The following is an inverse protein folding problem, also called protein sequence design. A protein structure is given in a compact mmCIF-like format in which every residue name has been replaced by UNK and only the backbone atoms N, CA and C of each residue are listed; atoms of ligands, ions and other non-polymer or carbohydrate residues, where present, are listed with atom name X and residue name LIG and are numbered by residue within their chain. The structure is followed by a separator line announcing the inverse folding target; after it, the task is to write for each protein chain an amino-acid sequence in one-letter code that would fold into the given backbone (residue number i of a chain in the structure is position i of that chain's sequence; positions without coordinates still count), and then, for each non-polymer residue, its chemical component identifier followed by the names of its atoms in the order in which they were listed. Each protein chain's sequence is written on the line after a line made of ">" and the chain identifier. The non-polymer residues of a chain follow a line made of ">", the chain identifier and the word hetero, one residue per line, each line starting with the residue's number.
data_IF_850042638245
#
_entry.id   IF_850042638245
#
_cell.length_a   1.000
_cell.length_b   1.000
_cell.length_c   1.000
_cell.angle_alpha   90.00
_cell.angle_beta   90.00
_cell.angle_gamma   90.00
#
_symmetry.space_group_name_H-M   'P 1'
#
loop_
_entity.id
_entity.type
_entity.pdbx_description
1 polymer ?
#
# COMPACT_ATOMS: atom_id res chain seq x y z
N UNK A 1 -8.64 -52.08 13.49
CA UNK A 1 -7.31 -52.04 12.51
C UNK A 1 -7.05 -53.69 12.38
N UNK A 2 -7.17 -54.47 11.39
CA UNK A 2 -6.75 -55.72 10.84
C UNK A 2 -5.39 -56.08 9.95
N UNK A 3 -4.19 -55.56 10.53
CA UNK A 3 -3.45 -55.79 9.30
C UNK A 3 -2.75 -57.18 8.82
N UNK A 4 -2.24 -57.03 7.75
CA UNK A 4 -2.11 -58.15 7.42
C UNK A 4 -0.56 -59.31 7.35
N UNK A 5 0.31 -58.20 8.22
CA UNK A 5 1.76 -58.19 7.88
C UNK A 5 2.51 -59.45 7.63
N UNK A 6 1.82 -59.64 6.44
CA UNK A 6 2.94 -60.69 5.63
C UNK A 6 4.16 -60.54 5.44
N UNK A 7 4.73 -59.62 5.32
CA UNK A 7 6.23 -59.55 4.86
C UNK A 7 7.01 -59.22 6.55
N UNK A 8 6.27 -60.25 7.02
CA UNK A 8 6.98 -60.51 8.65
C UNK A 8 6.83 -62.12 8.71
N UNK A 9 6.24 -63.07 7.48
CA UNK A 9 5.73 -64.35 7.42
C UNK A 9 7.39 -64.77 7.43
N UNK A 10 8.16 -64.91 7.42
CA UNK A 10 9.36 -65.08 7.43
C UNK A 10 10.50 -64.82 8.77
N UNK A 11 9.60 -64.58 9.81
CA UNK A 11 10.15 -64.39 10.98
C UNK A 11 9.98 -65.63 12.07
N UNK A 12 10.50 -65.62 13.18
CA UNK A 12 9.93 -66.98 14.02
C UNK A 12 9.19 -65.97 14.81
N UNK A 13 7.82 -67.03 15.38
CA UNK A 13 6.58 -66.23 15.68
C UNK A 13 7.04 -65.40 17.20
N UNK A 14 8.18 -65.64 17.91
CA UNK A 14 8.62 -64.80 18.86
C UNK A 14 8.79 -63.27 18.53
N UNK A 15 9.57 -62.93 17.48
CA UNK A 15 10.18 -61.83 16.43
C UNK A 15 9.13 -61.19 15.87
N UNK A 16 8.19 -62.21 14.71
CA UNK A 16 7.12 -61.65 13.89
C UNK A 16 5.59 -61.09 15.14
N UNK A 17 5.83 -61.71 16.62
CA UNK A 17 5.28 -60.60 17.31
C UNK A 17 5.68 -59.02 18.06
N UNK A 18 6.52 -59.45 17.96
CA UNK A 18 7.09 -58.02 18.26
C UNK A 18 7.27 -56.90 17.58
N UNK A 19 7.76 -57.49 16.05
CA UNK A 19 7.80 -56.39 15.29
C UNK A 19 6.14 -56.06 14.65
N UNK A 20 5.27 -56.91 14.41
CA UNK A 20 3.73 -55.98 14.69
C UNK A 20 3.41 -55.40 15.96
N UNK A 21 3.78 -55.42 16.76
CA UNK A 21 3.62 -54.64 18.11
C UNK A 21 4.14 -53.59 17.71
N UNK A 22 5.72 -53.40 17.35
CA UNK A 22 5.98 -52.63 17.44
C UNK A 22 5.52 -51.54 15.88
N UNK A 23 5.24 -51.67 14.86
CA UNK A 23 4.27 -51.45 13.53
C UNK A 23 3.10 -50.69 13.89
N UNK A 24 2.45 -51.60 14.87
CA UNK A 24 0.88 -50.83 15.75
C UNK A 24 1.01 -49.65 16.31
N UNK A 25 2.16 -49.65 17.49
CA UNK A 25 2.75 -48.42 18.07
C UNK A 25 2.94 -47.12 17.52
N UNK A 26 4.27 -47.75 16.37
CA UNK A 26 4.44 -46.73 15.02
C UNK A 26 3.06 -46.03 14.35
N UNK A 27 2.11 -46.51 14.16
CA UNK A 27 0.89 -46.10 13.88
C UNK A 27 0.33 -44.84 14.46
N UNK A 28 0.08 -45.62 16.12
CA UNK A 28 -0.47 -45.00 17.19
C UNK A 28 0.10 -44.01 17.22
N UNK A 29 1.27 -43.69 17.31
CA UNK A 29 1.72 -42.42 17.18
C UNK A 29 2.00 -41.45 16.19
N UNK A 30 2.30 -42.08 15.42
CA UNK A 30 1.62 -41.19 13.62
C UNK A 30 0.80 -40.32 13.87
N UNK A 31 -0.42 -41.45 14.30
CA UNK A 31 -2.04 -40.69 14.54
C UNK A 31 -1.81 -39.87 15.49
N UNK A 32 -1.15 -39.74 16.96
CA UNK A 32 -1.43 -39.21 17.64
C UNK A 32 -0.08 -37.95 17.31
N UNK A 33 0.68 -38.03 16.57
CA UNK A 33 1.32 -36.80 15.94
C UNK A 33 1.19 -35.70 15.00
N UNK A 34 0.15 -36.39 14.58
CA UNK A 34 -0.60 -35.25 13.36
C UNK A 34 -2.20 -35.05 14.45
N UNK A 35 -2.46 -35.66 15.31
CA UNK A 35 -3.58 -34.76 16.00
C UNK A 35 -3.49 -33.70 16.72
N UNK A 36 -1.82 -33.70 17.12
CA UNK A 36 -1.48 -32.11 17.58
C UNK A 36 -0.77 -31.65 16.87
N UNK A 37 -1.16 -31.69 15.45
CA UNK A 37 -0.28 -30.33 14.45
C UNK A 37 -1.17 -29.43 14.49
N UNK A 38 -0.03 -27.99 14.75
CA UNK A 38 -0.19 -27.06 14.73
C UNK A 38 0.04 -26.24 13.77
N UNK A 39 -0.79 -24.83 13.03
CA UNK A 39 -0.83 -23.87 12.36
C UNK A 39 0.86 -23.56 11.70
N UNK A 40 1.46 -23.62 13.04
CA UNK A 40 2.89 -22.87 12.91
C UNK A 40 4.12 -24.43 12.89
N UNK A 41 3.39 -25.51 12.67
CA UNK A 41 4.51 -26.35 12.68
C UNK A 41 5.10 -26.44 10.98
N UNK A 42 6.08 -27.25 11.07
CA UNK A 42 7.07 -27.04 9.84
C UNK A 42 6.52 -27.98 8.99
N UNK A 43 6.33 -28.42 7.74
CA UNK A 43 5.52 -29.50 6.61
C UNK A 43 6.31 -30.59 6.65
N UNK A 44 7.89 -30.18 7.20
CA UNK A 44 8.87 -31.95 7.53
C UNK A 44 7.80 -32.75 8.23
N UNK A 45 7.25 -32.14 9.37
CA UNK A 45 6.47 -33.11 10.09
C UNK A 45 5.33 -33.78 9.39
N UNK A 46 4.83 -33.43 8.67
CA UNK A 46 3.98 -33.85 7.09
C UNK A 46 4.71 -35.20 6.36
N UNK A 47 5.53 -34.74 5.67
CA UNK A 47 6.38 -35.44 5.24
C UNK A 47 6.82 -36.36 5.52
N UNK A 48 7.41 -36.65 7.06
CA UNK A 48 8.00 -37.76 7.56
C UNK A 48 6.85 -38.93 7.93
N UNK A 49 6.07 -37.81 8.07
CA UNK A 49 4.35 -38.81 8.82
C UNK A 49 3.89 -39.69 7.52
N UNK A 50 4.03 -39.23 6.04
CA UNK A 50 4.17 -39.59 4.50
C UNK A 50 4.43 -40.81 4.22
N UNK A 51 6.15 -40.87 4.71
CA UNK A 51 7.32 -41.40 4.23
C UNK A 51 6.77 -42.50 5.43
N UNK A 52 6.55 -42.76 7.04
CA UNK A 52 6.21 -43.41 7.79
C UNK A 52 5.29 -44.40 7.77
N UNK A 53 4.30 -43.95 7.00
CA UNK A 53 2.39 -44.31 6.52
C UNK A 53 3.12 -45.04 5.15
N UNK A 54 3.96 -44.85 4.55
CA UNK A 54 4.02 -45.92 3.23
C UNK A 54 4.85 -47.11 4.16
N UNK A 55 5.70 -47.36 4.52
CA UNK A 55 6.35 -48.39 5.21
C UNK A 55 5.00 -48.94 5.99
N UNK A 56 4.53 -48.83 6.83
CA UNK A 56 3.16 -49.02 7.76
C UNK A 56 2.09 -49.63 6.91
N UNK A 57 2.23 -48.74 5.34
CA UNK A 57 1.05 -49.79 4.57
C UNK A 57 1.87 -50.91 3.76
N UNK A 58 3.13 -50.93 3.88
CA UNK A 58 3.75 -52.31 2.98
C UNK A 58 3.84 -53.69 4.28
N UNK A 59 3.01 -53.22 5.17
CA UNK A 59 2.95 -54.70 6.18
C UNK A 59 1.42 -54.61 6.85
N UNK A 60 0.66 -53.94 5.75
CA UNK A 60 -0.53 -54.31 5.47
C UNK A 60 -1.71 -53.22 6.49
N UNK A 61 -0.81 -52.14 6.93
CA UNK A 61 -1.94 -51.15 8.01
C UNK A 61 -2.59 -50.43 7.10
N UNK A 62 -3.71 -50.35 7.31
CA UNK A 62 -4.55 -49.36 7.00
C UNK A 62 -4.69 -47.74 6.97
N UNK A 63 -3.97 -47.33 6.11
CA UNK A 63 -3.39 -45.61 6.54
C UNK A 63 -3.74 -44.87 5.78
N UNK A 64 -5.29 -45.03 5.33
CA UNK A 64 -5.79 -43.99 3.58
C UNK A 64 -6.25 -42.79 4.48
N UNK A 65 -7.35 -43.00 5.37
CA UNK A 65 -7.79 -41.76 6.27
C UNK A 65 -6.63 -40.86 6.66
N UNK A 66 -5.33 -41.37 6.98
CA UNK A 66 -4.73 -40.67 8.01
C UNK A 66 -3.85 -40.01 6.46
N UNK A 67 -3.43 -40.83 5.53
CA UNK A 67 -2.47 -40.20 4.44
C UNK A 67 -3.64 -39.09 3.99
N UNK A 68 -5.02 -39.35 3.56
CA UNK A 68 -5.80 -38.41 3.33
C UNK A 68 -5.78 -36.91 3.54
N UNK A 69 -5.90 -37.21 5.40
CA UNK A 69 -5.50 -36.22 6.34
C UNK A 69 -4.25 -35.28 6.01
N UNK A 70 -3.24 -35.82 5.69
CA UNK A 70 -1.79 -35.17 5.51
C UNK A 70 -1.56 -34.62 4.41
N UNK A 71 -2.74 -35.42 3.20
CA UNK A 71 -3.06 -34.38 2.07
C UNK A 71 -3.13 -33.18 1.91
N UNK A 72 -4.58 -33.30 2.63
CA UNK A 72 -5.50 -32.12 3.35
C UNK A 72 -4.46 -31.15 3.95
N UNK A 73 -3.57 -31.41 4.89
CA UNK A 73 -2.72 -30.61 5.75
C UNK A 73 -1.70 -29.83 4.78
N UNK A 74 -1.16 -30.67 4.11
CA UNK A 74 -0.01 -30.35 3.08
C UNK A 74 -0.99 -29.06 2.07
N UNK A 75 -2.04 -29.26 1.89
CA UNK A 75 -3.09 -28.25 0.83
C UNK A 75 -2.52 -27.21 1.43
N UNK A 76 -2.93 -27.08 2.70
CA UNK A 76 -3.25 -25.71 3.53
C UNK A 76 -2.20 -25.38 3.82
N UNK A 77 -1.21 -26.10 3.88
CA UNK A 77 0.59 -25.55 4.22
C UNK A 77 0.84 -24.84 2.98
N UNK A 78 0.75 -25.14 1.52
CA UNK A 78 0.93 -24.85 0.52
C UNK A 78 0.53 -23.35 0.70
N UNK A 79 -1.14 -23.19 0.29
CA UNK A 79 -2.20 -22.36 0.66
C UNK A 79 -1.43 -21.01 1.85
N UNK A 80 -0.91 -21.75 2.84
CA UNK A 80 -0.46 -20.59 3.69
C UNK A 80 1.24 -20.08 2.72
N UNK A 81 1.94 -20.98 2.61
CA UNK A 81 2.99 -20.31 1.98
C UNK A 81 2.91 -19.70 0.57
N UNK A 82 1.92 -19.72 -0.09
CA UNK A 82 1.38 -18.31 -0.97
C UNK A 82 1.33 -16.83 -0.34
N UNK A 83 0.08 -17.65 0.59
CA UNK A 83 -0.60 -16.04 1.27
C UNK A 83 0.81 -15.46 1.79
N UNK A 84 1.16 -15.77 2.59
CA UNK A 84 2.88 -15.66 3.09
C UNK A 84 3.92 -14.81 2.43
N UNK A 85 3.97 -15.03 1.07
CA UNK A 85 4.08 -14.30 0.00
C UNK A 85 3.76 -13.19 -0.57
N UNK A 86 2.46 -13.31 -1.04
CA UNK A 86 1.28 -12.70 -1.51
C UNK A 86 1.74 -11.77 -0.23
N UNK A 87 1.17 -11.46 0.61
CA UNK A 87 1.22 -10.38 1.82
C UNK A 87 2.88 -9.56 1.66
N UNK A 88 4.13 -10.22 1.57
CA UNK A 88 5.21 -9.47 1.75
C UNK A 88 5.20 -8.93 0.39
N UNK A 89 4.47 -9.03 -0.87
CA UNK A 89 4.24 -8.04 -2.05
C UNK A 89 3.58 -7.25 -1.66
N UNK A 90 2.67 -7.20 -1.49
CA UNK A 90 1.52 -6.12 -1.03
C UNK A 90 2.12 -5.43 -0.11
N UNK A 91 2.65 -5.92 1.13
CA UNK A 91 3.09 -5.04 2.16
C UNK A 91 4.32 -4.21 1.62
N UNK A 92 4.82 -5.08 0.51
CA UNK A 92 6.31 -3.74 -0.32
C UNK A 92 5.76 -3.12 -1.01
N UNK A 93 4.22 -2.91 -1.68
CA UNK A 93 3.85 -1.90 -3.50
C UNK A 93 3.03 -0.66 -1.83
N UNK A 94 2.46 -1.19 -0.86
CA UNK A 94 1.87 0.06 0.35
C UNK A 94 2.99 0.80 0.44
N UNK A 95 4.17 0.00 0.95
CA UNK A 95 5.11 0.98 1.16
C UNK A 95 6.24 2.03 0.32
N UNK A 96 6.01 1.47 -1.33
CA UNK A 96 6.28 2.32 -2.09
C UNK A 96 5.22 3.32 -2.77
N UNK A 97 4.36 3.01 -2.05
CA UNK A 97 2.80 4.52 -2.56
C UNK A 97 3.07 5.25 -1.11
N UNK A 98 3.40 4.53 -0.20
CA UNK A 98 3.73 5.62 1.09
C UNK A 98 4.54 6.48 0.64
N UNK A 99 5.92 6.36 -0.28
CA UNK A 99 7.09 7.24 -0.36
C UNK A 99 6.34 7.62 -1.29
N UNK A 100 6.02 7.31 -2.36
CA UNK A 100 5.36 8.21 -3.73
C UNK A 100 4.54 9.32 -2.80
N UNK A 101 3.13 9.11 -2.11
CA UNK A 101 2.34 10.12 -1.38
C UNK A 101 3.18 10.87 -0.83
N UNK A 102 4.45 10.84 0.12
CA UNK A 102 5.15 11.86 0.72
C UNK A 102 6.00 12.79 0.01
N UNK A 103 6.02 12.60 -1.71
CA UNK A 103 7.07 13.34 -2.37
C UNK A 103 5.78 13.95 -3.03
N UNK A 104 4.90 13.92 -3.30
CA UNK A 104 3.76 14.69 -3.57
C UNK A 104 3.22 15.33 -2.60
N UNK A 105 3.00 15.09 -1.43
CA UNK A 105 2.80 16.25 -0.78
C UNK A 105 3.58 17.45 -0.20
N UNK A 106 5.06 16.94 -0.30
CA UNK A 106 6.31 18.26 -0.02
C UNK A 106 6.10 18.72 -1.22
N UNK A 107 5.58 18.31 -2.58
CA UNK A 107 5.51 19.10 -3.72
C UNK A 107 4.66 20.08 -3.90
N UNK A 108 3.21 19.84 -3.08
CA UNK A 108 1.81 20.07 -2.50
C UNK A 108 2.14 21.70 -1.64
N UNK A 109 3.18 20.78 -1.02
CA UNK A 109 3.53 21.72 0.39
C UNK A 109 4.75 23.39 -0.58
N UNK A 110 5.35 23.15 -1.30
CA UNK A 110 6.05 24.00 -2.34
C UNK A 110 5.32 24.78 -3.02
N UNK A 111 4.21 24.60 -3.62
CA UNK A 111 2.99 25.18 -4.72
C UNK A 111 2.49 26.00 -3.54
N UNK A 112 2.09 25.39 -2.44
CA UNK A 112 1.48 26.24 -1.47
C UNK A 112 2.04 27.55 -0.79
N UNK A 113 3.05 27.60 -0.24
CA UNK A 113 4.36 28.62 -1.00
C UNK A 113 4.44 29.21 -2.25
N UNK A 114 4.44 28.97 -2.97
CA UNK A 114 4.90 29.52 -4.37
C UNK A 114 3.42 30.43 -4.51
N UNK A 115 2.03 30.09 -4.23
CA UNK A 115 0.83 30.59 -4.31
C UNK A 115 0.91 31.45 -3.08
N UNK A 116 1.49 31.68 -1.81
CA UNK A 116 1.31 32.56 -0.83
C UNK A 116 2.38 34.10 -1.04
N UNK A 117 3.61 33.56 -1.99
CA UNK A 117 4.28 35.00 -2.50
C UNK A 117 3.31 35.27 -3.47
N UNK A 118 3.18 34.93 -4.29
CA UNK A 118 2.17 35.28 -5.62
C UNK A 118 1.29 36.19 -4.89
N UNK A 119 0.49 35.81 -4.25
CA UNK A 119 -0.81 36.40 -3.78
C UNK A 119 -0.56 37.59 -3.26
N UNK A 120 1.13 37.55 -2.20
CA UNK A 120 1.89 39.49 -1.86
C UNK A 120 1.95 40.23 -2.83
N UNK A 121 2.70 39.54 -3.75
CA UNK A 121 2.53 40.22 -4.93
C UNK A 121 2.35 40.67 -5.90
N UNK A 122 1.13 39.86 -6.13
CA UNK A 122 -0.58 40.58 -6.77
C UNK A 122 -0.76 41.77 -5.60
N UNK A 123 -1.01 41.93 -4.45
CA UNK A 123 -1.57 42.99 -3.57
C UNK A 123 -0.51 43.97 -3.39
N UNK A 124 0.61 43.92 -3.50
CA UNK A 124 1.83 45.06 -3.95
C UNK A 124 1.48 45.60 -5.05
N UNK A 125 1.39 44.87 -6.07
CA UNK A 125 1.10 45.66 -7.65
C UNK A 125 -0.35 46.02 -7.23
N UNK A 126 -1.57 45.77 -6.89
CA UNK A 126 -2.80 46.27 -7.06
C UNK A 126 -2.74 47.31 -5.95
N UNK A 127 -2.05 47.79 -5.00
CA UNK A 127 -1.41 49.05 -4.38
C UNK A 127 -1.02 50.15 -5.05
N UNK A 128 0.00 49.42 -5.34
CA UNK A 128 0.32 50.42 -6.96
C UNK A 128 -0.08 51.12 -7.89
N UNK A 129 -0.98 50.25 -8.33
CA UNK A 129 -1.73 50.48 -9.26
C UNK A 129 -2.97 51.35 -8.76
N UNK A 130 -3.63 51.49 -7.00
CA UNK A 130 -4.13 52.27 -7.13
C UNK A 130 -3.73 54.13 -6.53
N UNK A 131 -2.28 53.88 -6.13
CA UNK A 131 -1.75 55.00 -6.37
C UNK A 131 -1.43 55.60 -7.70
N UNK A 132 -1.05 54.99 -8.62
CA UNK A 132 -0.68 55.54 -9.78
C UNK A 132 -2.14 56.00 -10.13
N UNK A 133 -3.47 55.68 -10.05
CA UNK A 133 -4.69 55.88 -10.99
C UNK A 133 -5.04 56.95 -10.09
N UNK A 134 -4.73 57.03 -8.82
CA UNK A 134 -5.02 58.59 -7.91
C UNK A 134 -4.16 59.51 -8.17
N UNK A 135 -2.74 59.51 -8.85
CA UNK A 135 -1.95 60.57 -8.98
C UNK A 135 -2.50 60.70 -10.50
N UNK A 136 -2.92 60.02 -11.36
CA UNK A 136 -3.61 60.05 -13.16
C UNK A 136 -4.88 61.04 -12.89
N UNK A 137 -5.82 60.98 -11.86
CA UNK A 137 -7.09 61.28 -11.29
C UNK A 137 -6.61 62.56 -10.88
N UNK A 138 -5.62 63.39 -10.05
CA UNK A 138 -5.26 64.64 -9.49
C UNK A 138 -4.27 65.27 -11.00
N UNK A 139 -3.67 64.83 -11.93
CA UNK A 139 -3.61 65.82 -13.26
C UNK A 139 -4.46 66.00 -13.95
N UNK A 140 -5.27 64.79 -14.22
CA UNK A 140 -6.64 65.46 -14.73
C UNK A 140 -7.49 66.64 -14.46
N UNK A 141 -7.45 66.60 -13.12
CA UNK A 141 -8.43 67.64 -12.46
C UNK A 141 -7.42 68.92 -12.58
N UNK A 142 -5.79 69.01 -12.99
CA UNK A 142 -5.46 69.55 -12.96
C UNK A 142 -5.18 70.70 -14.37
N UNK A 143 -5.22 69.61 -15.49
CA UNK A 143 -5.47 69.42 -16.60
C UNK A 143 -6.88 70.72 -16.57
N UNK A 144 -7.91 70.03 -16.11
CA UNK A 144 -9.00 70.79 -16.94
C UNK A 144 -9.05 72.02 -16.32
N UNK A 145 -8.43 72.28 -15.10
CA UNK A 145 -8.64 74.34 -14.34
C UNK A 145 -7.57 74.45 -15.34
N UNK A 146 -6.66 74.27 -15.49
CA UNK A 146 -5.99 75.04 -16.65
C UNK A 146 -6.29 74.95 -18.07
N UNK A 147 -7.04 74.56 -18.75
CA UNK A 147 -8.04 74.12 -19.92
C UNK A 147 -9.67 75.71 -20.08
N UNK A 148 -10.30 75.33 -18.19
CA UNK A 148 -10.73 76.86 -17.86
C UNK A 148 -10.51 77.76 -18.05
N UNK A 149 -8.88 78.01 -17.48
CA UNK A 149 -8.12 79.48 -17.45
C UNK A 149 -7.82 79.81 -18.68
N UNK A 150 -7.38 78.52 -20.04
CA UNK A 150 -6.90 79.10 -20.82
C UNK A 150 -8.29 79.39 -21.75
N UNK A 151 -9.29 78.75 -21.82
CA UNK A 151 -10.19 79.43 -22.21
C UNK A 151 -10.89 80.45 -21.91
N UNK A 152 -10.92 81.07 -20.71
CA UNK A 152 -11.29 82.65 -19.90
C UNK A 152 -10.30 83.57 -20.68
N UNK A 153 -8.86 83.04 -20.47
CA UNK A 153 -7.75 84.01 -21.15
C UNK A 153 -8.10 84.11 -22.54
N UNK A 154 -8.63 83.18 -23.43
CA UNK A 154 -9.22 83.49 -25.06
C UNK A 154 -9.93 84.90 -25.01
N UNK A 155 -11.00 84.06 -24.09
CA UNK A 155 -12.35 85.23 -23.88
C UNK A 155 -12.07 86.46 -23.77
N UNK A 156 -11.36 86.92 -22.50
CA UNK A 156 -10.69 88.11 -22.49
C UNK A 156 -9.77 88.81 -23.51
N UNK A 157 -9.00 88.11 -24.06
CA UNK A 157 -8.10 88.07 -25.09
C UNK A 157 -9.45 88.95 -26.68
N UNK A 158 -10.32 88.07 -26.95
CA UNK A 158 -11.08 88.25 -27.92
C UNK A 158 -12.09 89.43 -27.26
N UNK A 159 -12.23 90.15 -26.67
CA UNK A 159 -13.19 91.01 -25.52
C UNK A 159 -12.03 91.96 -25.89
N UNK A 160 -10.90 92.56 -25.36
CA UNK A 160 -9.94 93.12 -25.54
C UNK A 160 -9.60 93.55 -27.16
N UNK A 161 -9.46 92.65 -28.25
CA UNK A 161 -9.00 93.05 -29.57
C UNK A 161 -10.39 93.76 -29.82
N UNK A 162 -11.93 93.46 -29.87
CA UNK A 162 -12.89 93.77 -30.29
C UNK A 162 -13.14 95.28 -30.02
N UNK A 163 -12.72 95.91 -28.63
CA UNK A 163 -12.89 96.93 -28.17
C UNK A 163 -12.71 98.28 -29.22
N UNK A 164 -13.61 99.49 -29.10
CA UNK A 164 -12.74 100.68 -30.21
C UNK A 164 -11.86 101.39 -29.08
N UNK A 165 -11.05 102.19 -30.77
CA UNK A 165 -10.00 102.36 -29.88
C UNK A 165 -10.05 104.24 -29.07
#
# INVERSE_FOLDING_TARGET
>A
QKPHFRPLDNCKEDAREGLAIGLMVTFAHVVGRISKLEFGDPKSIIDSSLETLLELEIHGIDVESVRSRLYELLSKKEREEQLQEDSKEVEREIMNQMQEKSKIDEEIYEFGKEMTELQKRIAIATSMKEMKDNEIAGLQSKLDVIYEDLRSAQLDFERVAASPW
#
